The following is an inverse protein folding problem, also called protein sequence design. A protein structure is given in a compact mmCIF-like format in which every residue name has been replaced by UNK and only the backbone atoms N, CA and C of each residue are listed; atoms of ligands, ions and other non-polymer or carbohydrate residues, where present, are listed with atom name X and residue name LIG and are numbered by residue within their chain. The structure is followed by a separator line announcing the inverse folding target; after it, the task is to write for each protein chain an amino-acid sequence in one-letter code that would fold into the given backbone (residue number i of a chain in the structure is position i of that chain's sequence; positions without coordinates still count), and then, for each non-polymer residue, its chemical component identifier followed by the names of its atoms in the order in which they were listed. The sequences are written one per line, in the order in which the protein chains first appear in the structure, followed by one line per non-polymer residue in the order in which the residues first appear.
data_IF_651607648369
#
_entry.id   IF_651607648369
#
_cell.length_a   1.000
_cell.length_b   1.000
_cell.length_c   1.000
_cell.angle_alpha   90.00
_cell.angle_beta   90.00
_cell.angle_gamma   90.00
#
_symmetry.space_group_name_H-M   'P 1'
#
loop_
_entity.id
_entity.type
_entity.pdbx_description
1 polymer ?
#
# COMPACT_ATOMS: atom_id res chain seq x y z
N UNK A 1 25.10 -7.69 3.00
CA UNK A 1 25.27 -5.93 2.94
C UNK A 1 24.97 -5.52 4.00
N UNK A 2 25.26 -3.90 3.57
CA UNK A 2 25.30 -2.73 4.78
C UNK A 2 24.34 -2.47 4.73
N UNK A 3 23.71 -1.73 6.30
CA UNK A 3 22.44 -1.32 6.21
C UNK A 3 21.77 -0.56 5.11
N UNK A 4 22.90 0.39 4.57
CA UNK A 4 22.54 1.26 3.52
C UNK A 4 22.48 0.73 2.09
N UNK A 5 23.10 -0.48 2.35
CA UNK A 5 23.01 -0.98 0.87
C UNK A 5 21.80 -1.96 1.03
N UNK A 6 21.31 -2.36 2.41
CA UNK A 6 19.61 -3.06 2.11
C UNK A 6 18.74 -2.26 2.00
N UNK A 7 18.85 -0.62 2.84
CA UNK A 7 18.00 -0.06 2.55
C UNK A 7 17.71 0.57 1.08
N UNK A 8 18.92 0.94 0.38
CA UNK A 8 18.39 1.11 -0.74
C UNK A 8 18.16 0.58 -2.05
N UNK A 9 18.34 -0.94 -2.19
CA UNK A 9 17.78 -2.07 -2.39
C UNK A 9 16.04 -2.40 -2.44
N UNK A 10 15.80 -1.89 -1.07
CA UNK A 10 14.27 -1.75 -0.98
C UNK A 10 13.90 -0.38 -1.82
N UNK A 11 13.96 0.73 -1.67
CA UNK A 11 13.53 1.95 -2.49
C UNK A 11 14.03 1.63 -3.88
N UNK A 12 14.84 1.08 -4.15
CA UNK A 12 14.92 0.67 -5.84
C UNK A 12 14.12 -0.01 -6.21
N UNK A 13 13.83 -1.21 -5.31
CA UNK A 13 12.18 -2.26 -5.49
C UNK A 13 11.49 -1.51 -5.39
N UNK A 14 10.67 -0.41 -4.54
CA UNK A 14 9.50 0.62 -4.53
C UNK A 14 9.47 1.02 -6.14
N UNK A 15 10.25 1.44 -6.75
CA UNK A 15 10.39 2.28 -8.02
C UNK A 15 9.54 1.11 -8.94
N UNK A 16 9.56 -0.10 -9.08
CA UNK A 16 8.37 -0.77 -10.00
C UNK A 16 7.54 -0.56 -9.83
N UNK A 17 6.73 -0.04 -8.72
CA UNK A 17 5.45 0.32 -9.00
C UNK A 17 4.85 1.55 -9.56
N UNK A 18 5.81 2.45 -9.89
CA UNK A 18 5.48 3.11 -10.84
C UNK A 18 5.16 2.81 -12.29
N UNK A 19 5.83 0.99 -13.00
CA UNK A 19 5.59 0.31 -13.87
C UNK A 19 3.81 -0.54 -13.85
N UNK A 20 3.30 -0.40 -12.57
CA UNK A 20 2.07 -1.46 -12.20
C UNK A 20 0.96 -0.18 -12.47
N UNK A 21 0.38 -0.33 -13.32
CA UNK A 21 -0.39 0.55 -13.95
C UNK A 21 -2.18 -0.36 -13.70
N UNK A 22 -3.10 0.64 -12.79
CA UNK A 22 -4.53 0.36 -12.53
C UNK A 22 -5.14 0.47 -13.53
N UNK A 23 -6.32 -0.13 -13.29
CA UNK A 23 -7.80 -0.12 -13.96
C UNK A 23 -8.35 1.31 -13.95
N UNK A 24 -8.37 1.79 -12.98
CA UNK A 24 -8.72 3.21 -12.20
C UNK A 24 -8.19 4.28 -13.28
N UNK A 25 -8.44 5.49 -13.68
CA UNK A 25 -7.72 6.37 -14.84
C UNK A 25 -7.42 7.51 -13.44
N UNK A 26 -6.88 8.91 -14.09
CA UNK A 26 -6.40 9.93 -13.09
C UNK A 26 -7.94 10.38 -13.07
N UNK A 27 -8.21 11.71 -12.30
CA UNK A 27 -9.17 12.33 -12.47
C UNK A 27 -9.72 12.85 -14.11
N UNK A 28 -8.71 13.32 -14.63
CA UNK A 28 -8.87 14.11 -15.62
C UNK A 28 -9.89 12.77 -16.98
N UNK A 29 -9.07 11.73 -17.01
CA UNK A 29 -9.45 10.70 -17.77
C UNK A 29 -8.45 10.04 -18.90
N UNK A 30 -7.18 11.27 -18.73
CA UNK A 30 -6.57 10.96 -19.85
C UNK A 30 -5.75 9.88 -20.07
N UNK A 31 -5.56 9.42 -18.79
CA UNK A 31 -4.47 7.69 -18.73
C UNK A 31 -5.13 7.42 -17.34
N UNK A 32 -4.34 5.84 -17.05
CA UNK A 32 -4.89 5.13 -16.08
C UNK A 32 -3.60 5.62 -15.01
N UNK A 33 -4.05 5.68 -14.03
CA UNK A 33 -3.00 5.85 -12.46
C UNK A 33 -2.08 4.75 -12.21
N UNK A 34 -0.46 4.63 -12.09
CA UNK A 34 0.10 3.65 -11.51
C UNK A 34 -0.02 3.72 -10.26
N UNK A 35 0.32 2.68 -9.74
CA UNK A 35 0.73 2.29 -8.00
C UNK A 35 1.13 3.59 -7.19
N UNK A 36 2.04 3.78 -7.47
CA UNK A 36 2.78 4.88 -6.66
C UNK A 36 2.86 6.12 -7.11
N UNK A 37 1.95 6.67 -8.21
CA UNK A 37 1.07 8.27 -7.88
C UNK A 37 -0.20 8.15 -7.05
N UNK A 38 -1.32 6.57 -7.10
CA UNK A 38 -2.05 6.32 -6.45
C UNK A 38 -1.94 6.26 -4.63
N UNK A 39 -1.03 5.89 -4.48
CA UNK A 39 -0.69 5.39 -3.03
C UNK A 39 0.04 7.28 -2.06
N UNK A 40 0.46 7.91 -3.11
CA UNK A 40 1.13 9.34 -2.81
C UNK A 40 -0.58 9.92 -2.40
N UNK A 41 -0.92 9.97 -3.63
CA UNK A 41 -3.08 10.83 -3.24
C UNK A 41 -3.13 10.27 -1.82
N UNK A 42 -3.04 8.96 -1.92
CA UNK A 42 -4.11 8.51 -0.57
C UNK A 42 -3.09 8.79 0.64
N UNK A 43 -1.82 9.19 0.61
CA UNK A 43 -1.20 10.06 1.34
C UNK A 43 -1.35 11.24 1.98
N UNK A 44 -1.78 11.58 0.51
CA UNK A 44 -2.15 13.16 0.82
C UNK A 44 -3.82 13.25 1.54
N UNK A 45 -4.42 12.59 1.08
CA UNK A 45 -5.97 12.24 1.49
C UNK A 45 -5.62 12.16 3.36
N UNK A 46 -4.83 11.37 3.31
CA UNK A 46 -5.24 10.98 5.31
C UNK A 46 -4.56 12.17 5.92
N UNK A 47 -3.96 13.00 5.19
CA UNK A 47 -3.67 14.55 6.21
C UNK A 47 -5.38 15.29 6.11
N UNK A 48 -5.14 15.28 5.08
CA UNK A 48 -6.21 16.70 4.70
C UNK A 48 -7.78 16.09 4.66
N UNK A 49 -7.75 14.82 4.97
CA UNK A 49 -9.28 14.72 5.00
C UNK A 49 -9.57 13.91 6.86
N UNK A 50 -8.89 14.03 7.78
CA UNK A 50 -8.50 13.00 8.87
C UNK A 50 -9.59 13.70 9.73
N UNK A 51 -9.81 14.71 9.61
CA UNK A 51 -11.49 15.58 10.72
C UNK A 51 -12.89 14.62 10.66
N UNK A 52 -12.48 14.54 9.20
CA UNK A 52 -13.76 13.57 8.64
C UNK A 52 -14.12 12.41 8.97
N UNK A 53 -12.78 11.41 9.87
CA UNK A 53 -13.10 9.93 10.28
C UNK A 53 -13.98 10.05 11.59
N UNK A 54 -14.43 8.91 11.48
CA UNK A 54 -15.42 8.50 12.48
C UNK A 54 -15.34 8.36 13.99
N UNK A 55 -13.88 8.50 14.32
CA UNK A 55 -13.17 8.48 15.24
C UNK A 55 -12.04 9.17 14.94
N UNK A 56 -11.31 9.84 16.18
CA UNK A 56 -10.13 10.42 16.33
C UNK A 56 -8.63 9.38 15.45
N UNK A 57 -8.03 10.32 14.78
CA UNK A 57 -7.13 9.37 14.31
C UNK A 57 -5.50 9.76 13.94
N UNK A 58 -5.00 9.22 14.25
CA UNK A 58 -3.18 9.63 14.12
C UNK A 58 -3.45 9.43 12.07
N UNK A 59 -2.92 11.19 11.50
CA UNK A 59 -3.25 11.08 10.62
C UNK A 59 -2.21 10.78 9.51
N UNK A 60 -0.99 11.03 10.42
CA UNK A 60 0.76 10.30 10.10
C UNK A 60 0.65 9.14 10.09
N UNK A 61 -0.04 8.03 10.81
CA UNK A 61 0.05 6.88 11.21
C UNK A 61 -0.99 6.43 10.18
N UNK A 62 -1.80 6.81 9.58
CA UNK A 62 -3.12 6.63 8.45
C UNK A 62 -1.77 6.55 7.35
N UNK A 63 -0.88 7.51 6.78
CA UNK A 63 -0.22 7.66 5.61
C UNK A 63 0.59 6.47 5.60
N UNK A 64 1.41 6.08 6.91
CA UNK A 64 1.74 5.22 6.60
C UNK A 64 1.25 3.46 6.56
N UNK A 65 0.23 3.44 6.84
CA UNK A 65 -0.80 2.38 6.51
C UNK A 65 -1.04 2.56 4.78
N UNK A 66 -1.39 3.79 4.51
CA UNK A 66 -1.34 3.70 2.88
C UNK A 66 -0.59 3.77 1.85
N UNK A 67 0.95 4.27 2.17
CA UNK A 67 1.99 3.97 1.43
C UNK A 67 2.20 2.94 1.59
N UNK A 68 2.58 1.72 2.44
CA UNK A 68 2.75 0.22 2.79
C UNK A 68 1.76 -0.51 1.92
N UNK A 69 0.08 -0.02 1.79
CA UNK A 69 -0.75 -1.29 1.71
C UNK A 69 -0.37 -1.86 0.04
N UNK A 70 -0.14 -1.22 -1.38
CA UNK A 70 -0.22 -1.62 -1.91
C UNK A 70 1.31 -2.14 -2.50
N UNK A 71 2.26 -1.76 -2.00
CA UNK A 71 3.90 -2.55 -2.00
C UNK A 71 3.45 -4.01 -2.32
N UNK A 72 3.35 -4.95 -2.08
CA UNK A 72 2.94 -6.15 -2.41
C UNK A 72 2.27 -6.21 -3.36
N UNK A 73 1.74 -5.49 -4.68
CA UNK A 73 1.58 -5.77 -5.96
C UNK A 73 2.84 -5.79 -6.59
N UNK A 74 3.66 -5.36 -5.88
CA UNK A 74 5.32 -5.85 -7.30
C UNK A 74 5.48 -6.72 -7.42
N UNK A 75 4.77 -8.00 -6.71
CA UNK A 75 5.15 -9.44 -6.71
C UNK A 75 3.84 -10.19 -7.50
N UNK A 76 2.43 -9.43 -6.06
CA UNK A 76 1.21 -10.67 -6.25
C UNK A 76 0.67 -10.09 -7.33
N UNK A 77 0.62 -8.30 -7.42
CA UNK A 77 0.01 -7.81 -8.69
C UNK A 77 -1.80 -6.93 -8.35
N UNK A 78 -2.11 -6.22 -9.56
CA UNK A 78 -3.47 -5.99 -9.02
C UNK A 78 -4.14 -7.26 -9.37
N UNK A 79 -5.72 -7.43 -8.28
CA UNK A 79 -6.50 -8.14 -8.30
C UNK A 79 -7.25 -7.96 -9.09
N UNK A 80 -7.06 -7.00 -9.55
CA UNK A 80 -8.33 -7.08 -11.13
C UNK A 80 -7.63 -8.16 -12.22
N UNK A 81 -6.38 -8.06 -12.25
CA UNK A 81 -5.42 -8.83 -13.21
C UNK A 81 -5.68 -10.15 -13.29
N UNK A 82 -6.32 -10.89 -12.22
CA UNK A 82 -6.92 -12.47 -11.76
C UNK A 82 -8.45 -12.82 -11.81
N UNK A 83 -8.74 -13.49 -12.45
CA UNK A 83 -9.93 -14.39 -12.40
C UNK A 83 -9.93 -14.78 -10.72
N UNK A 84 -11.70 -15.39 -10.91
CA UNK A 84 -12.22 -15.64 -9.37
C UNK A 84 -10.88 -16.80 -9.01
N UNK A 85 -10.19 -17.26 -9.91
CA UNK A 85 -9.23 -18.48 -9.27
C UNK A 85 -7.91 -17.58 -8.66
N UNK A 86 -7.53 -16.50 -9.14
CA UNK A 86 -6.71 -15.48 -8.80
C UNK A 86 -7.13 -15.92 -7.26
N UNK A 87 -8.37 -15.48 -6.73
CA UNK A 87 -8.88 -14.74 -5.38
C UNK A 87 -8.44 -15.74 -4.71
N UNK A 88 -8.58 -17.36 -4.61
CA UNK A 88 -8.50 -18.10 -3.55
C UNK A 88 -6.78 -17.95 -3.19
N UNK A 89 -5.64 -17.96 -3.80
CA UNK A 89 -4.42 -18.01 -3.56
C UNK A 89 -4.04 -16.32 -3.24
N UNK A 90 -5.04 -15.36 -3.42
CA UNK A 90 -4.31 -14.02 -3.07
C UNK A 90 -3.73 -13.41 -1.68
N UNK A 91 -4.35 -14.03 -0.88
CA UNK A 91 -3.81 -14.09 0.94
C UNK A 91 -2.39 -14.39 0.29
N UNK A 92 -2.15 -15.84 0.04
CA UNK A 92 -0.94 -16.60 -0.12
C UNK A 92 0.34 -15.65 -0.87
N UNK A 93 -0.01 -15.43 -2.07
CA UNK A 93 1.04 -14.66 -2.93
C UNK A 93 1.16 -13.21 -2.18
N UNK A 94 0.11 -12.45 -1.79
CA UNK A 94 0.58 -11.00 -1.03
C UNK A 94 0.97 -10.91 0.05
N UNK A 95 1.04 -12.51 0.92
CA UNK A 95 2.19 -12.77 2.36
C UNK A 95 3.57 -13.43 1.87
N UNK A 96 3.24 -14.18 1.01
CA UNK A 96 5.21 -13.95 -0.03
C UNK A 96 5.39 -13.09 -0.48
N UNK A 97 4.87 -12.05 -1.11
CA UNK A 97 5.08 -10.50 -1.50
C UNK A 97 5.82 -9.90 -0.49
N UNK A 98 5.04 -10.03 0.81
CA UNK A 98 5.67 -8.84 1.69
C UNK A 98 6.88 -9.75 2.57
N UNK A 99 6.70 -10.72 2.82
CA UNK A 99 8.12 -11.49 3.20
C UNK A 99 9.27 -11.56 2.40
N UNK A 100 9.35 -11.03 1.50
CA UNK A 100 10.45 -11.05 0.46
C UNK A 100 10.68 -9.36 0.65
N UNK A 101 9.59 -8.27 -0.31
CA UNK A 101 10.06 -7.15 -0.30
C UNK A 101 10.46 -6.73 1.20
N UNK A 102 9.43 -6.54 1.94
CA UNK A 102 9.76 -5.95 3.62
C UNK A 102 11.08 -6.44 3.77
N UNK A 103 11.62 -7.66 3.72
CA UNK A 103 12.68 -8.58 4.04
C UNK A 103 13.63 -7.89 3.34
N UNK A 104 13.84 -7.42 2.30
CA UNK A 104 14.93 -6.44 1.73
C UNK A 104 15.68 -5.50 3.04
N UNK A 105 15.00 -4.98 3.62
CA UNK A 105 14.77 -4.02 5.01
C UNK A 105 15.85 -4.57 5.61
N UNK A 106 16.86 -3.83 6.61
CA UNK A 106 17.00 -4.63 7.73
C UNK A 106 16.29 -4.66 9.07
N UNK A 107 16.70 -5.78 9.76
CA UNK A 107 15.31 -6.40 10.51
C UNK A 107 14.49 -5.12 11.39
N UNK A 108 15.20 -4.44 11.66
CA UNK A 108 14.14 -3.21 12.69
C UNK A 108 12.93 -2.84 11.74
N UNK A 109 13.43 -2.40 10.39
CA UNK A 109 12.90 -1.73 9.82
C UNK A 109 11.83 -2.38 8.95
N UNK A 110 12.43 -3.51 8.73
CA UNK A 110 11.30 -4.75 7.81
C UNK A 110 10.38 -5.62 8.99
N UNK A 111 10.12 -5.41 10.39
CA UNK A 111 9.81 -5.58 11.15
C UNK A 111 8.42 -4.56 11.46
N UNK A 112 8.90 -3.16 11.57
CA UNK A 112 8.08 -2.13 11.45
C UNK A 112 7.38 -1.51 10.16
N UNK A 113 7.77 -1.99 8.73
CA UNK A 113 6.85 -1.31 7.42
C UNK A 113 6.03 -2.92 7.68
N UNK A 114 6.31 -3.99 7.66
CA UNK A 114 5.56 -5.00 7.71
C UNK A 114 4.52 -4.64 9.12
N UNK A 115 4.59 -4.35 9.58
CA UNK A 115 3.46 -3.98 10.73
C UNK A 115 2.54 -2.97 9.99
N UNK A 116 2.84 -1.80 9.51
CA UNK A 116 2.12 -1.13 8.84
C UNK A 116 0.99 -1.77 7.36
N UNK A 117 1.67 -2.66 6.84
CA UNK A 117 0.79 -3.81 5.92
C UNK A 117 -0.09 -4.41 7.01
N UNK A 118 0.13 -5.24 7.70
CA UNK A 118 -0.14 -6.10 8.44
C UNK A 118 -1.63 -5.10 9.56
N UNK A 119 -1.06 -4.01 9.67
CA UNK A 119 -2.43 -3.24 10.42
C UNK A 119 -3.48 -2.95 9.46
N UNK A 120 -3.13 -2.44 8.41
CA UNK A 120 -3.90 -2.18 7.64
C UNK A 120 -5.03 -3.41 6.66
N UNK A 121 -4.56 -4.18 6.37
CA UNK A 121 -4.93 -5.97 6.17
C UNK A 121 -6.20 -5.94 7.27
N UNK A 122 -5.71 -6.14 8.38
CA UNK A 122 -5.97 -6.35 9.70
C UNK A 122 -7.45 -5.77 9.83
N UNK A 123 -7.36 -4.16 9.64
CA UNK A 123 -9.06 -3.53 9.69
C UNK A 123 -9.66 -3.25 10.37
N UNK A 124 -8.47 -3.35 11.52
CA UNK A 124 -9.36 -3.73 13.16
C UNK A 124 -8.88 -2.18 13.92
N UNK A 125 -8.12 -1.40 13.52
CA UNK A 125 -7.64 -0.02 13.97
C UNK A 125 -8.78 0.88 13.79
N UNK A 126 -8.56 2.27 14.50
CA UNK A 126 -9.59 3.36 14.17
C UNK A 126 -8.86 3.64 12.67
N UNK A 127 -7.46 4.32 12.95
CA UNK A 127 -6.51 4.27 12.01
C UNK A 127 -6.71 3.90 10.22
N UNK A 128 -6.83 2.06 10.64
CA UNK A 128 -6.66 1.07 9.35
C UNK A 128 -8.10 1.39 8.47
N UNK A 129 -9.56 1.42 9.35
CA UNK A 129 -10.73 1.71 8.89
C UNK A 129 -10.44 3.20 8.45
N UNK A 130 -10.22 4.13 8.53
CA UNK A 130 -10.36 5.51 7.86
C UNK A 130 -9.95 5.09 6.29
N UNK A 131 -8.13 4.57 6.70
CA UNK A 131 -7.72 3.94 5.50
C UNK A 131 -8.42 3.64 3.89
N UNK A 132 -9.23 2.48 5.16
CA UNK A 132 -9.89 2.06 3.67
C UNK A 132 -11.19 2.83 3.33
N UNK A 133 -11.44 4.06 4.23
CA UNK A 133 -12.67 4.77 3.67
C UNK A 133 -11.81 5.55 2.99
N UNK A 134 -11.05 6.18 2.70
CA UNK A 134 -10.19 7.14 1.78
C UNK A 134 -9.85 6.45 0.77
N UNK A 135 -9.49 5.09 0.55
CA UNK A 135 -9.31 4.63 -0.90
C UNK A 135 -10.52 4.02 -1.46
N UNK A 136 -11.72 3.87 -0.39
CA UNK A 136 -13.33 3.87 -1.22
C UNK A 136 -13.28 5.10 -1.87
N UNK A 137 -13.25 5.67 -1.00
CA UNK A 137 -13.02 7.38 -1.78
C UNK A 137 -12.80 7.84 -3.31
N UNK A 138 -11.65 7.17 -2.98
CA UNK A 138 -10.74 7.28 -4.36
C UNK A 138 -11.43 6.98 -5.41
N UNK A 139 -12.28 5.76 -5.49
CA UNK A 139 -13.24 5.14 -6.55
C UNK A 139 -14.31 5.48 -6.86
N UNK A 140 -14.95 7.23 -6.45
CA UNK A 140 -15.67 7.70 -7.24
C UNK A 140 -15.75 8.36 -7.81
#
# INVERSE_FOLDING_TARGET
MSRLEQQLAFICELDKLKEIIRQTQILSGSRRENTAEHSWQLGMMAFVLSEHANEPVDAAHVAKLVLAHDIVEIDAGDTFAYDETGYEDKDAREQAAADRIFGLLPADQAAELRSWWDEFEARETAEAKYAHAILSLIHI
#
